data_IF_796013216198
#
_entry.id   IF_796013216198
#
_cell.length_a   1.000
_cell.length_b   1.000
_cell.length_c   1.000
_cell.angle_alpha   90.00
_cell.angle_beta   90.00
_cell.angle_gamma   90.00
#
_symmetry.space_group_name_H-M   'P 1'
#
loop_
_entity.id
_entity.type
_entity.pdbx_description
1 polymer ?
#
# COMPACT_ATOMS: atom_id res chain seq x y z
N UNK A 1 14.26 10.91 0.31
CA UNK A 1 13.09 11.37 -0.52
C UNK A 1 13.09 12.84 -0.89
N UNK A 2 12.81 12.86 -2.40
CA UNK A 2 13.43 14.09 -3.14
C UNK A 2 11.60 15.13 -2.56
N UNK A 3 11.80 16.39 -3.34
CA UNK A 3 10.86 17.48 -3.33
C UNK A 3 9.71 17.16 -3.43
N UNK A 4 9.23 16.25 -4.69
CA UNK A 4 7.65 15.87 -5.40
C UNK A 4 7.32 15.05 -4.38
N UNK A 5 8.20 14.11 -3.70
CA UNK A 5 7.33 12.99 -3.16
C UNK A 5 7.28 13.43 -2.12
N UNK A 6 7.97 14.15 -0.89
CA UNK A 6 7.46 14.81 0.46
C UNK A 6 6.08 15.80 -0.22
N UNK A 7 6.63 16.61 -0.73
CA UNK A 7 5.02 17.22 -1.61
C UNK A 7 3.67 16.60 -1.60
N UNK A 8 3.70 15.53 -2.31
CA UNK A 8 2.63 14.45 -2.02
C UNK A 8 2.59 13.80 -0.75
N UNK A 9 3.33 13.19 -0.07
CA UNK A 9 3.11 13.06 1.13
C UNK A 9 2.27 13.68 1.73
N UNK A 10 2.71 15.13 1.94
CA UNK A 10 1.62 16.14 2.77
C UNK A 10 0.14 15.96 2.48
N UNK A 11 -0.20 16.56 1.34
CA UNK A 11 -1.31 15.96 0.63
C UNK A 11 -1.52 15.20 1.12
N UNK A 12 -1.35 13.79 0.82
CA UNK A 12 -1.57 12.35 1.03
C UNK A 12 -2.66 12.55 2.48
N UNK A 13 -1.17 13.15 3.36
CA UNK A 13 -1.62 12.72 5.03
C UNK A 13 -2.93 13.92 5.37
N UNK A 14 -3.36 14.68 4.69
CA UNK A 14 -4.14 15.56 5.03
C UNK A 14 -5.73 15.05 3.81
N UNK A 15 -5.58 14.00 3.50
CA UNK A 15 -6.95 13.80 2.61
C UNK A 15 -8.46 13.35 3.26
N UNK A 16 -9.30 13.51 2.53
CA UNK A 16 -10.26 14.25 2.97
C UNK A 16 -11.59 13.02 1.57
N UNK A 17 -10.95 12.45 0.99
CA UNK A 17 -11.55 11.79 0.10
C UNK A 17 -12.35 11.16 0.32
N UNK A 18 -13.26 10.43 0.72
CA UNK A 18 -13.55 9.38 1.22
C UNK A 18 -14.09 9.42 2.61
N UNK A 19 -15.31 8.76 3.30
CA UNK A 19 -15.87 8.30 4.43
C UNK A 19 -14.82 7.74 5.94
N UNK A 20 -13.81 7.04 5.47
CA UNK A 20 -12.58 6.23 6.18
C UNK A 20 -11.67 7.69 6.88
N UNK A 21 -11.81 8.90 6.23
CA UNK A 21 -11.04 9.85 6.73
C UNK A 21 -11.70 10.36 8.13
N UNK A 22 -13.10 9.89 8.53
CA UNK A 22 -13.88 9.68 9.56
C UNK A 22 -13.70 9.13 10.76
N UNK A 23 -12.85 7.82 10.61
CA UNK A 23 -13.19 6.47 11.86
C UNK A 23 -11.44 6.66 11.94
N UNK A 24 -10.65 6.73 10.96
CA UNK A 24 -8.81 6.46 10.99
C UNK A 24 -8.36 7.52 12.09
N UNK A 25 -7.44 7.39 12.56
CA UNK A 25 -6.47 7.56 13.31
C UNK A 25 -5.05 7.98 12.43
N UNK A 26 -4.70 7.47 11.44
CA UNK A 26 -3.77 8.10 10.66
C UNK A 26 -4.11 7.47 8.96
N UNK A 27 -3.69 8.40 8.64
CA UNK A 27 -2.94 8.53 6.92
C UNK A 27 -1.75 7.76 6.55
N UNK A 28 -1.50 6.39 6.34
CA UNK A 28 -0.88 5.13 6.12
C UNK A 28 -0.32 5.70 4.80
N UNK A 29 0.64 6.74 4.39
CA UNK A 29 1.46 7.10 3.01
C UNK A 29 1.76 5.97 2.32
N UNK A 30 2.67 4.82 3.19
CA UNK A 30 3.79 3.85 2.84
C UNK A 30 5.22 3.94 3.44
N UNK A 31 5.88 3.54 3.14
CA UNK A 31 6.88 3.34 3.67
C UNK A 31 8.26 2.71 2.90
N UNK A 32 9.56 2.92 3.20
CA UNK A 32 10.53 2.63 2.59
C UNK A 32 11.47 3.53 1.65
N UNK A 33 12.26 3.09 0.76
CA UNK A 33 12.77 3.61 -0.37
C UNK A 33 12.08 4.40 -1.35
N UNK A 34 12.18 5.62 -1.62
CA UNK A 34 11.20 6.45 -2.61
C UNK A 34 11.58 5.99 -4.04
N UNK A 35 12.79 5.55 -3.82
CA UNK A 35 13.59 5.24 -5.06
C UNK A 35 13.59 3.62 -5.76
N UNK A 36 13.08 3.01 -4.90
CA UNK A 36 13.20 1.52 -5.34
C UNK A 36 12.74 0.81 -6.32
N UNK A 37 13.57 -0.44 -6.67
CA UNK A 37 13.11 -0.86 -7.52
C UNK A 37 11.47 -2.22 -7.69
N UNK A 38 11.35 -2.05 -6.15
CA UNK A 38 10.04 -3.11 -6.13
C UNK A 38 9.31 -2.05 -5.13
N UNK A 39 7.92 -1.99 -5.79
CA UNK A 39 6.91 -1.54 -5.06
C UNK A 39 6.03 -2.77 -4.59
N UNK A 40 5.58 -2.92 -3.13
CA UNK A 40 4.97 -3.90 -2.72
C UNK A 40 3.39 -3.00 -2.41
N UNK A 41 2.49 -3.63 -3.00
CA UNK A 41 1.19 -3.18 -2.75
C UNK A 41 0.05 -4.10 -2.15
N UNK A 42 -0.39 -3.41 -1.01
CA UNK A 42 -1.52 -4.64 0.17
C UNK A 42 -3.06 -3.94 -0.14
N UNK A 43 -3.55 -4.44 0.52
CA UNK A 43 -4.53 -3.86 0.61
C UNK A 43 -5.80 -2.45 1.15
N UNK A 44 -4.92 -2.65 2.46
CA UNK A 44 -5.02 -1.66 3.37
C UNK A 44 -4.85 -1.66 4.95
N UNK A 45 -4.45 -0.49 5.88
CA UNK A 45 -3.85 -0.49 6.97
C UNK A 45 -5.28 -1.73 7.57
N UNK A 46 -4.46 -2.26 8.74
CA UNK A 46 -5.49 -2.90 9.70
C UNK A 46 -5.12 -2.42 10.89
N UNK A 47 -5.82 -2.55 12.31
CA UNK A 47 -5.67 -1.62 13.55
C UNK A 47 -4.05 -1.66 14.05
N UNK A 48 -3.14 -2.31 13.65
CA UNK A 48 -2.02 -1.66 14.28
C UNK A 48 -1.05 -0.83 13.18
N UNK A 49 -1.46 -0.95 11.94
CA UNK A 49 -0.92 0.32 11.18
C UNK A 49 -1.71 1.61 11.54
N UNK A 50 -3.09 1.58 11.92
CA UNK A 50 -3.98 2.42 12.23
C UNK A 50 -2.73 3.56 13.56
N UNK A 51 -2.85 2.32 14.43
CA UNK A 51 -2.23 3.13 15.29
C UNK A 51 -1.22 3.62 15.49
N UNK A 52 0.03 2.77 14.86
CA UNK A 52 1.27 3.31 14.67
C UNK A 52 1.60 4.11 13.04
N UNK A 53 0.75 4.53 12.31
CA UNK A 53 0.93 5.15 11.05
C UNK A 53 2.10 4.90 10.44
N UNK A 54 2.09 3.34 10.19
CA UNK A 54 3.08 2.56 9.27
C UNK A 54 2.38 1.61 8.80
N UNK A 55 2.87 1.69 7.47
CA UNK A 55 2.19 -0.25 6.83
C UNK A 55 3.00 -1.55 6.89
N UNK A 56 1.75 -2.18 7.34
CA UNK A 56 2.55 -3.42 7.31
C UNK A 56 3.98 -3.64 8.83
N UNK A 57 3.07 -3.41 9.98
CA UNK A 57 3.41 -3.31 10.99
C UNK A 57 2.89 -5.09 11.55
N UNK A 58 1.68 -5.21 11.36
CA UNK A 58 0.83 -6.21 12.38
C UNK A 58 1.64 -7.48 11.92
N UNK A 59 1.05 -8.84 12.39
CA UNK A 59 1.44 -10.21 12.21
C UNK A 59 1.65 -10.06 10.44
N UNK A 60 1.08 -9.99 9.42
CA UNK A 60 1.10 -10.08 8.03
C UNK A 60 2.33 -9.12 7.53
N UNK A 61 2.34 -7.86 8.22
CA UNK A 61 3.88 -7.05 8.50
C UNK A 61 5.31 -7.51 8.68
N UNK A 62 5.27 -8.38 10.01
CA UNK A 62 5.93 -9.34 10.57
C UNK A 62 6.46 -10.34 9.68
N UNK A 63 5.55 -10.98 9.23
CA UNK A 63 5.55 -12.06 8.27
C UNK A 63 6.62 -11.37 6.61
N UNK A 64 6.00 -10.23 6.36
CA UNK A 64 6.45 -9.67 5.17
C UNK A 64 8.10 -9.33 5.48
N UNK A 65 8.57 -9.08 6.66
CA UNK A 65 9.58 -8.65 6.61
C UNK A 65 10.63 -9.92 6.68
N UNK A 66 10.49 -11.10 7.52
CA UNK A 66 11.07 -12.21 7.55
C UNK A 66 11.09 -12.57 6.07
N UNK A 67 10.03 -12.90 5.06
CA UNK A 67 10.32 -12.93 3.56
C UNK A 67 11.57 -12.25 3.09
N UNK A 68 11.53 -10.42 3.19
CA UNK A 68 12.18 -10.04 2.69
C UNK A 68 13.66 -10.08 3.08
N UNK A 69 14.12 -10.48 4.55
CA UNK A 69 15.38 -10.95 5.13
C UNK A 69 15.65 -11.62 4.48
N UNK A 70 14.52 -13.34 4.17
CA UNK A 70 15.24 -14.23 3.85
C UNK A 70 15.93 -14.09 2.14
N UNK A 71 15.17 -12.90 1.66
CA UNK A 71 16.03 -12.30 -0.06
C UNK A 71 17.10 -11.80 0.29
N UNK A 72 17.38 -11.26 1.52
CA UNK A 72 19.06 -10.52 1.49
C UNK A 72 17.89 -9.02 1.49
N UNK A 73 16.84 -8.60 1.42
CA UNK A 73 16.23 -7.12 1.10
C UNK A 73 15.85 -6.74 2.69
N UNK A 74 15.79 -5.56 2.33
CA UNK A 74 15.45 -4.90 3.95
C UNK A 74 14.53 -3.62 3.58
N UNK A 75 13.17 -3.17 3.82
CA UNK A 75 12.50 -2.48 3.42
C UNK A 75 12.93 -0.83 3.32
N UNK A 76 14.21 -0.45 3.96
CA UNK A 76 14.49 0.80 3.73
C UNK A 76 15.40 1.33 2.50
N UNK A 77 16.35 -0.25 2.20
CA UNK A 77 17.12 -0.08 1.08
C UNK A 77 16.29 -0.40 -0.26
N UNK A 78 15.38 -1.80 -0.17
CA UNK A 78 15.25 -2.25 -1.50
C UNK A 78 13.64 -2.11 -1.95
N UNK A 79 12.87 -1.95 -1.20
CA UNK A 79 11.25 -1.92 -1.13
C UNK A 79 10.89 -0.34 -0.73
N UNK A 80 9.83 -0.18 -1.88
CA UNK A 80 8.68 0.80 -1.01
C UNK A 80 7.50 -0.36 -0.59
N UNK A 81 6.67 0.09 0.38
CA UNK A 81 5.42 -0.34 0.76
C UNK A 81 4.21 0.20 0.78
N UNK A 82 3.42 -0.11 -0.09
CA UNK A 82 2.01 1.04 0.52
C UNK A 82 0.79 -0.02 0.22
N UNK A 83 -0.20 0.58 -0.08
CA UNK A 83 -1.70 -0.09 0.12
C UNK A 83 -2.73 0.64 -0.88
N UNK A 84 -3.94 -0.27 -1.52
CA UNK A 84 -4.63 -0.12 -2.63
C UNK A 84 -5.43 1.52 -1.29
N UNK A 85 -5.79 1.27 -0.34
CA UNK A 85 -6.27 2.95 0.36
C UNK A 85 -5.52 2.65 1.16
N UNK A 86 -5.10 4.08 1.70
CA UNK A 86 -4.53 4.25 2.27
C UNK A 86 -5.13 4.49 4.24
N UNK A 87 -5.94 4.26 4.57
CA UNK A 87 -6.98 4.32 5.58
C UNK A 87 -7.28 3.20 5.96
N UNK A 88 -7.44 2.82 7.80
CA UNK A 88 -8.18 1.62 7.96
C UNK A 88 -9.82 1.54 7.57
N UNK A 89 -10.34 0.53 7.11
CA UNK A 89 -12.05 0.62 6.98
C UNK A 89 -12.70 -0.09 8.44
N UNK A 90 -13.56 0.35 8.69
CA UNK A 90 -14.00 -0.35 10.23
C UNK A 90 -13.57 -1.42 9.94
N UNK A 91 -13.68 -1.88 11.21
CA UNK A 91 -13.50 -3.35 11.35
C UNK A 91 -12.56 -4.02 10.23
N UNK A 92 -11.60 -3.82 9.80
CA UNK A 92 -10.77 -4.32 8.48
C UNK A 92 -11.64 -4.79 8.02
N UNK A 93 -12.79 -4.54 7.45
CA UNK A 93 -13.09 -5.02 6.51
C UNK A 93 -12.92 -4.42 4.74
N UNK A 94 -13.13 -5.43 3.92
CA UNK A 94 -12.27 -4.97 2.43
C UNK A 94 -13.12 -3.40 2.16
N UNK A 95 -12.25 -2.33 1.58
CA UNK A 95 -12.81 -1.59 1.46
C UNK A 95 -13.87 -1.23 0.19
N UNK A 96 -14.53 -0.69 -0.23
CA UNK A 96 -15.21 -0.48 -0.73
C UNK A 96 -14.56 -0.16 -2.34
N UNK A 97 -16.07 -0.38 -3.33
CA UNK A 97 -15.28 0.15 -4.55
C UNK A 97 -14.96 1.72 -4.50
N UNK A 98 -16.00 2.89 -3.90
CA UNK A 98 -15.94 4.12 -4.07
C UNK A 98 -14.57 4.65 -3.03
N UNK A 99 -13.89 3.66 -2.11
CA UNK A 99 -13.40 4.20 -1.34
C UNK A 99 -12.03 3.74 -2.01
N UNK A 100 -12.05 2.91 -2.72
CA UNK A 100 -10.62 2.32 -3.50
C UNK A 100 -10.38 3.20 -4.81
N UNK A 101 -11.56 3.75 -5.48
CA UNK A 101 -11.23 4.65 -6.21
C UNK A 101 -11.11 6.01 -5.87
N UNK A 102 -11.31 6.35 -4.33
CA UNK A 102 -10.86 7.90 -4.14
C UNK A 102 -9.80 7.79 -3.85
N UNK A 103 -8.93 6.72 -3.63
CA UNK A 103 -7.61 6.57 -2.94
C UNK A 103 -6.77 5.95 -4.28
N UNK A 104 -7.23 5.49 -5.25
CA UNK A 104 -6.53 5.31 -6.38
C UNK A 104 -5.18 6.20 -7.20
N UNK A 105 -6.11 7.57 -7.06
CA UNK A 105 -5.05 8.46 -7.36
C UNK A 105 -3.68 8.64 -7.04
N UNK A 106 -3.80 8.89 -5.67
CA UNK A 106 -2.91 8.97 -4.94
C UNK A 106 -1.74 7.62 -4.64
N UNK A 107 -2.39 6.52 -4.84
CA UNK A 107 -1.20 5.08 -5.17
C UNK A 107 -0.91 5.32 -6.43
N UNK A 108 -1.17 5.77 -7.96
CA UNK A 108 -0.90 6.08 -9.02
C UNK A 108 0.26 7.03 -9.10
N UNK A 109 -0.28 8.24 -8.18
CA UNK A 109 0.72 9.00 -8.29
C UNK A 109 2.58 8.40 -7.08
N UNK A 110 2.09 7.86 -6.54
CA UNK A 110 3.33 7.12 -5.95
C UNK A 110 3.93 5.94 -6.63
N UNK A 111 3.33 5.45 -7.82
CA UNK A 111 4.11 4.62 -8.66
C UNK A 111 4.88 5.33 -9.55
N UNK A 112 4.35 6.54 -9.63
CA UNK A 112 5.12 7.46 -11.37
C UNK A 112 5.96 8.10 -10.30
N UNK A 113 5.99 8.28 -9.78
CA UNK A 113 7.41 8.97 -8.93
C UNK A 113 8.39 8.07 -8.33
N UNK A 114 8.10 6.95 -7.84
CA UNK A 114 9.26 5.40 -7.88
C UNK A 114 9.37 5.14 -8.73
N UNK A 115 8.64 4.96 -9.52
CA UNK A 115 9.33 4.85 -11.04
C UNK A 115 9.59 2.93 -11.02
N UNK A 116 9.34 2.33 -10.17
CA UNK A 116 9.53 1.02 -9.78
C UNK A 116 9.60 -0.04 -11.40
N UNK A 117 10.61 -0.99 -11.28
CA UNK A 117 10.66 -1.82 -12.28
C UNK A 117 9.72 -3.34 -12.06
N UNK A 118 9.69 -3.40 -10.86
CA UNK A 118 8.66 -4.74 -10.30
C UNK A 118 7.55 -3.93 -9.29
N UNK A 119 6.13 -4.63 -9.75
CA UNK A 119 5.33 -4.47 -8.66
C UNK A 119 4.61 -5.97 -7.77
N UNK A 120 4.83 -6.15 -6.73
CA UNK A 120 4.24 -7.18 -5.80
C UNK A 120 3.11 -6.93 -5.36
N UNK A 121 1.83 -7.30 -5.83
CA UNK A 121 0.73 -7.26 -5.31
C UNK A 121 0.10 -8.09 -4.53
N UNK A 122 0.00 -7.96 -3.10
CA UNK A 122 -0.40 -8.78 -2.02
C UNK A 122 -1.78 -9.25 -1.96
N UNK A 123 -2.43 -10.23 -2.49
CA UNK A 123 -4.12 -10.24 -1.79
C UNK A 123 -4.48 -10.12 -2.94
N UNK A 124 -5.97 -10.28 -3.03
CA UNK A 124 -7.37 -10.29 -4.22
C UNK A 124 -7.28 -8.81 -4.43
N UNK A 125 -7.60 -8.02 -3.46
CA UNK A 125 -7.99 -6.25 -3.53
C UNK A 125 -6.96 -5.64 -4.32
N UNK A 126 -5.54 -5.45 -3.72
CA UNK A 126 -4.66 -5.38 -4.68
C UNK A 126 -4.53 -5.58 -5.91
N UNK A 127 -4.46 -7.09 -6.56
CA UNK A 127 -4.48 -7.84 -7.58
C UNK A 127 -5.79 -7.13 -8.68
N UNK A 128 -6.65 -7.41 -8.18
CA UNK A 128 -7.95 -6.82 -8.72
C UNK A 128 -8.15 -5.16 -8.83
N UNK A 129 -7.81 -4.44 -8.49
CA UNK A 129 -7.46 -2.96 -8.94
C UNK A 129 -6.60 -2.60 -9.59
N UNK A 130 -4.99 -3.28 -9.65
CA UNK A 130 -3.67 -2.79 -10.18
C UNK A 130 -3.80 -3.97 -11.71
N UNK A 131 -4.54 -4.73 -11.93
CA UNK A 131 -4.16 -5.84 -12.79
C UNK A 131 -5.74 -6.24 -13.39
N UNK A 132 -6.35 -5.60 -12.74
CA UNK A 132 -7.95 -5.63 -13.28
C UNK A 132 -8.96 -6.47 -12.47
N UNK A 133 -10.23 -6.33 -12.92
CA UNK A 133 -11.62 -7.13 -12.59
C UNK A 133 -11.45 -8.73 -12.61
N UNK A 134 -11.12 -9.22 -13.81
CA UNK A 134 -11.18 -10.25 -14.66
C UNK A 134 -10.01 -11.12 -14.04
N UNK A 135 -8.82 -10.33 -12.63
CA UNK A 135 -8.13 -11.57 -12.48
C UNK A 135 -7.99 -11.51 -10.75
N UNK A 136 -7.90 -12.64 -10.46
CA UNK A 136 -8.44 -13.71 -9.27
C UNK A 136 -7.15 -14.40 -9.14
N UNK A 137 -6.82 -14.44 -7.61
CA UNK A 137 -5.33 -14.83 -7.08
C UNK A 137 -5.63 -16.13 -7.22
N UNK A 138 -6.82 -16.70 -6.78
CA UNK A 138 -6.79 -18.28 -6.86
C UNK A 138 -6.66 -18.82 -8.08
N UNK A 139 -7.00 -18.03 -9.25
CA UNK A 139 -6.71 -18.68 -11.00
C UNK A 139 -5.13 -18.54 -10.97
N UNK A 140 -4.63 -17.08 -10.65
CA UNK A 140 -3.01 -16.39 -11.21
C UNK A 140 -2.26 -16.60 -10.59
N UNK A 141 -2.17 -17.10 -9.01
CA UNK A 141 -1.20 -17.54 -8.07
C UNK A 141 -0.31 -18.55 -9.01
N UNK A 142 1.14 -18.09 -8.42
CA UNK A 142 2.58 -18.46 -9.09
C UNK A 142 2.41 -18.23 -10.55
N UNK A 143 1.43 -17.81 -11.70
CA UNK A 143 1.92 -16.69 -13.07
C UNK A 143 2.54 -16.16 -12.84
N UNK A 144 3.43 -15.92 -13.87
CA UNK A 144 4.77 -14.71 -14.32
C UNK A 144 3.93 -13.37 -14.43
#
# INVERSE_FOLDING_TARGET
>A
MNHEMKTLKEKILHCTKCELAKTRNHVIFGEGNANADILIIGEAPGRDEDIQGRPFVGKSGKLLDKILAACGFTRSKHVFISNIVKCRPPDNRIPTPGEASACMPWLLEQIELINPKILILLGSTALKYMAGPDHRITRERGLA
#
